data_IF_544824323310
#
_entry.id   IF_544824323310
#
_cell.length_a   1.000
_cell.length_b   1.000
_cell.length_c   1.000
_cell.angle_alpha   90.00
_cell.angle_beta   90.00
_cell.angle_gamma   90.00
#
_symmetry.space_group_name_H-M   'P 1'
#
loop_
_entity.id
_entity.type
_entity.pdbx_description
1 polymer ?
#
# COMPACT_ATOMS: atom_id res chain seq x y z
N UNK A 1 -58.78 47.40 29.27
CA UNK A 1 -57.18 46.79 29.18
C UNK A 1 -56.37 45.56 29.21
N UNK A 2 -56.50 45.17 27.43
CA UNK A 2 -55.96 44.44 27.35
C UNK A 2 -54.79 43.67 26.93
N UNK A 3 -54.45 42.85 28.15
CA UNK A 3 -52.93 42.19 27.68
C UNK A 3 -52.92 41.11 26.77
N UNK A 4 -52.30 41.78 25.64
CA UNK A 4 -51.77 40.91 24.70
C UNK A 4 -50.95 39.98 25.29
N UNK A 5 -50.85 38.61 25.33
CA UNK A 5 -50.07 37.38 25.72
C UNK A 5 -49.03 37.23 24.58
N UNK A 6 -48.02 37.65 24.20
CA UNK A 6 -46.92 37.43 22.97
C UNK A 6 -46.27 35.47 23.58
N UNK A 7 -47.47 35.08 22.71
CA UNK A 7 -46.26 33.78 22.33
C UNK A 7 -45.14 33.49 22.02
N UNK A 8 -44.24 33.65 22.62
CA UNK A 8 -42.58 33.23 21.71
C UNK A 8 -42.64 31.74 21.55
N UNK A 9 -43.13 31.68 19.72
CA UNK A 9 -42.54 30.44 19.50
C UNK A 9 -41.30 30.11 19.03
N UNK A 10 -40.34 29.72 19.84
CA UNK A 10 -39.72 29.02 19.51
C UNK A 10 -39.41 27.60 18.56
N UNK A 11 -39.43 28.16 17.36
CA UNK A 11 -38.81 26.95 16.27
C UNK A 11 -37.34 26.70 16.76
N UNK A 12 -37.25 25.31 17.61
CA UNK A 12 -36.09 24.94 17.81
C UNK A 12 -36.05 23.83 16.61
N UNK A 13 -35.48 24.70 15.28
CA UNK A 13 -34.49 23.24 14.65
C UNK A 13 -33.81 22.80 14.91
N UNK A 14 -34.11 21.43 15.41
CA UNK A 14 -33.55 19.82 15.15
C UNK A 14 -33.15 20.04 14.40
N UNK A 15 -31.79 20.57 14.22
CA UNK A 15 -30.46 19.99 12.92
C UNK A 15 -30.13 18.83 13.40
N UNK A 16 -31.25 17.60 13.41
CA UNK A 16 -30.41 16.26 13.11
C UNK A 16 -29.38 16.03 12.60
N UNK A 17 -28.50 16.58 12.92
CA UNK A 17 -26.96 15.90 12.70
C UNK A 17 -27.31 14.52 12.51
N UNK A 18 -27.90 14.17 11.22
CA UNK A 18 -27.13 12.50 10.71
C UNK A 18 -25.86 12.64 10.11
N UNK A 19 -25.57 12.04 11.19
CA UNK A 19 -24.23 11.11 11.26
C UNK A 19 -24.51 10.43 9.89
N UNK A 20 -23.91 11.11 8.68
CA UNK A 20 -24.08 9.56 7.35
C UNK A 20 -22.83 8.78 7.95
N UNK A 21 -23.64 7.91 8.34
CA UNK A 21 -22.56 6.33 8.64
C UNK A 21 -22.15 6.26 7.25
N UNK A 22 -21.36 6.68 6.85
CA UNK A 22 -21.54 6.13 5.31
C UNK A 22 -21.07 4.78 5.19
N UNK A 23 -22.34 4.56 4.59
CA UNK A 23 -22.29 3.07 4.32
C UNK A 23 -21.11 2.31 3.23
N UNK A 24 -20.91 1.91 4.22
CA UNK A 24 -19.56 1.81 3.33
C UNK A 24 -19.98 0.71 2.05
N UNK A 25 -20.31 1.22 1.30
CA UNK A 25 -21.17 0.74 -0.08
C UNK A 25 -19.59 -0.17 -0.45
N UNK A 26 -19.24 -1.35 -0.47
CA UNK A 26 -18.53 -2.07 -1.63
C UNK A 26 -18.60 -1.88 -2.93
N UNK A 27 -17.97 -1.00 -3.56
CA UNK A 27 -18.02 -0.84 -5.12
C UNK A 27 -17.12 -2.14 -5.44
N UNK A 28 -18.36 -3.00 -5.61
CA UNK A 28 -17.51 -4.08 -6.55
C UNK A 28 -17.08 -4.43 -7.89
N UNK A 29 -17.32 -3.12 -8.79
CA UNK A 29 -17.02 -2.95 -10.07
C UNK A 29 -17.06 -1.68 -10.76
N UNK A 30 -15.90 -1.25 -10.64
CA UNK A 30 -15.12 -0.02 -11.08
C UNK A 30 -14.62 -0.19 -12.34
N UNK A 31 -14.42 -0.61 -13.09
CA UNK A 31 -13.35 -1.43 -13.92
C UNK A 31 -12.34 -0.22 -14.33
N UNK A 32 -12.42 0.68 -14.61
CA UNK A 32 -11.55 2.10 -15.08
C UNK A 32 -10.91 2.51 -13.56
N UNK A 33 -11.20 2.21 -12.71
CA UNK A 33 -10.75 2.45 -11.12
C UNK A 33 -9.23 1.21 -10.95
N UNK A 34 -9.82 0.55 -11.61
CA UNK A 34 -8.78 -1.21 -10.75
C UNK A 34 -8.16 -1.12 -11.85
N UNK A 35 -7.99 -0.21 -13.25
CA UNK A 35 -7.17 -0.38 -14.37
C UNK A 35 -5.68 0.03 -14.13
N UNK A 36 -5.10 -0.54 -13.68
CA UNK A 36 -3.54 0.42 -13.13
C UNK A 36 -2.24 0.49 -14.13
N UNK A 37 -2.89 -0.05 -15.50
CA UNK A 37 -1.58 0.52 -16.61
C UNK A 37 -1.60 -1.02 -16.99
N UNK A 38 -0.84 -1.12 -18.57
CA UNK A 38 -0.39 -2.28 -19.69
C UNK A 38 0.56 -3.18 -18.24
N UNK A 39 1.41 -2.47 -17.46
CA UNK A 39 2.68 -2.81 -17.11
C UNK A 39 2.38 -3.58 -15.68
N UNK A 40 1.38 -3.22 -15.16
CA UNK A 40 0.76 -3.79 -13.75
C UNK A 40 -0.02 -5.23 -14.05
N UNK A 41 -0.24 -5.00 -15.10
CA UNK A 41 -1.38 -6.69 -15.53
C UNK A 41 -2.85 -6.51 -14.39
N UNK A 42 -3.21 -7.05 -15.32
CA UNK A 42 -4.70 -8.28 -13.53
C UNK A 42 -3.85 -7.90 -12.28
N UNK A 43 -5.04 -7.19 -11.41
CA UNK A 43 -4.53 -7.28 -10.12
C UNK A 43 -5.18 -8.31 -9.26
N UNK A 44 -4.04 -8.86 -8.28
CA UNK A 44 -3.87 -10.30 -7.29
C UNK A 44 -3.69 -10.21 -6.20
N UNK A 45 -4.93 -10.65 -5.36
CA UNK A 45 -4.35 -10.28 -4.30
C UNK A 45 -3.50 -10.93 -3.56
N UNK A 46 -2.42 -11.29 -2.73
CA UNK A 46 -1.37 -11.80 -2.02
C UNK A 46 -1.70 -13.21 -1.10
N UNK A 47 -1.88 -12.85 -0.38
CA UNK A 47 -2.98 -13.99 0.96
C UNK A 47 -3.49 -14.56 0.45
N UNK A 48 -4.12 -14.84 -1.06
CA UNK A 48 -5.37 -15.84 -1.32
C UNK A 48 -4.94 -17.15 -1.31
N UNK A 49 -3.63 -17.51 -0.97
CA UNK A 49 -3.66 -18.78 -1.19
C UNK A 49 -3.08 -20.13 0.05
N UNK A 50 -4.04 -20.67 -0.04
CA UNK A 50 -4.45 -21.67 1.00
C UNK A 50 -5.30 -21.79 1.83
N UNK A 51 -6.03 -20.72 2.27
CA UNK A 51 -6.89 -20.02 3.11
C UNK A 51 -8.41 -20.98 2.48
N UNK A 52 -9.00 -22.12 2.51
CA UNK A 52 -10.08 -22.60 2.62
C UNK A 52 -11.50 -21.51 2.86
N UNK A 53 -11.79 -20.72 2.18
CA UNK A 53 -13.28 -19.81 2.55
C UNK A 53 -12.54 -18.40 3.59
N UNK A 54 -10.96 -18.16 3.04
CA UNK A 54 -10.99 -16.97 3.34
C UNK A 54 -11.04 -15.23 2.25
N UNK A 55 -11.60 -14.75 3.56
CA UNK A 55 -12.09 -13.55 2.60
C UNK A 55 -11.39 -12.20 3.75
N UNK A 56 -10.36 -11.83 2.43
CA UNK A 56 -9.50 -10.85 2.71
C UNK A 56 -9.99 -9.26 3.37
N UNK A 57 -9.45 -8.97 3.96
CA UNK A 57 -10.25 -7.55 4.42
C UNK A 57 -9.91 -6.18 3.81
N UNK A 58 -9.84 -6.60 2.28
CA UNK A 58 -9.65 -5.25 1.43
C UNK A 58 -10.96 -5.14 0.67
N UNK A 59 -11.33 -3.87 0.40
CA UNK A 59 -12.94 -3.03 -0.20
C UNK A 59 -12.15 -2.31 -1.28
N UNK A 60 -12.61 -2.06 -1.78
CA UNK A 60 -13.15 -1.03 -2.75
C UNK A 60 -14.47 0.18 -2.12
N UNK A 61 -14.21 1.53 -1.62
CA UNK A 61 -15.12 2.14 -1.07
C UNK A 61 -14.95 3.54 -1.84
N UNK A 62 -16.34 4.16 -1.35
CA UNK A 62 -15.48 5.43 -1.53
C UNK A 62 -14.98 6.01 -0.22
N UNK A 63 -14.25 7.25 -0.69
CA UNK A 63 -13.45 8.02 0.20
C UNK A 63 -14.03 8.01 1.49
N UNK A 64 -13.60 7.65 2.85
CA UNK A 64 -14.51 8.17 3.95
C UNK A 64 -13.74 9.04 4.79
N UNK A 65 -12.48 9.73 4.00
CA UNK A 65 -11.91 11.16 4.25
C UNK A 65 -12.49 12.43 3.78
N UNK A 66 -13.25 12.43 2.96
CA UNK A 66 -13.88 13.39 2.21
C UNK A 66 -12.66 14.35 1.66
N UNK A 67 -11.46 13.87 1.28
CA UNK A 67 -10.49 14.56 0.96
C UNK A 67 -9.45 13.87 0.06
N UNK A 68 -9.48 12.60 -0.51
CA UNK A 68 -9.30 12.28 -1.22
C UNK A 68 -9.12 12.74 -2.95
N UNK A 69 -7.60 12.79 -3.64
CA UNK A 69 -7.95 12.82 -4.65
C UNK A 69 -8.82 12.08 -5.63
N UNK A 70 -8.80 11.07 -5.18
CA UNK A 70 -10.21 10.38 -5.89
C UNK A 70 -11.49 9.97 -5.43
N UNK A 71 -12.44 9.76 -5.60
CA UNK A 71 -14.41 9.88 -4.78
C UNK A 71 -13.97 7.76 -4.34
N UNK A 72 -12.92 6.99 -4.97
CA UNK A 72 -12.87 5.95 -4.51
C UNK A 72 -11.24 5.42 -4.51
N UNK A 73 -11.48 4.74 -2.92
CA UNK A 73 -10.55 4.24 -2.31
C UNK A 73 -10.20 2.84 -2.01
N UNK A 74 -9.05 2.02 -1.84
CA UNK A 74 -8.60 1.39 -2.06
C UNK A 74 -8.50 1.04 -0.29
N UNK A 75 -9.41 0.31 0.48
CA UNK A 75 -9.20 -0.14 2.13
C UNK A 75 -8.43 -1.35 2.37
N UNK A 76 -7.21 -1.10 3.00
CA UNK A 76 -6.29 -2.33 3.06
C UNK A 76 -6.68 -2.30 4.84
N UNK A 77 -7.30 -3.01 5.32
CA UNK A 77 -7.33 -3.39 6.71
C UNK A 77 -7.26 -4.53 7.72
N UNK A 78 -6.10 -5.35 7.46
CA UNK A 78 -5.69 -6.56 8.16
C UNK A 78 -5.59 -6.61 9.23
N UNK A 79 -6.39 -7.60 9.63
CA UNK A 79 -6.53 -8.36 11.47
C UNK A 79 -5.98 -9.07 11.57
N UNK A 80 -5.56 -9.73 12.95
CA UNK A 80 -5.05 -10.92 12.83
C UNK A 80 -5.54 -12.34 12.24
N UNK A 81 -4.66 -13.03 11.63
CA UNK A 81 -5.44 -14.26 11.01
C UNK A 81 -5.30 -14.03 9.54
N UNK A 82 -5.06 -12.68 8.91
CA UNK A 82 -5.13 -12.16 7.89
C UNK A 82 -3.61 -12.29 7.06
N UNK A 83 -3.32 -13.49 6.88
CA UNK A 83 -2.04 -14.24 6.59
C UNK A 83 -1.76 -15.42 5.23
N UNK A 84 -1.10 -15.43 4.68
CA UNK A 84 -0.92 -16.24 3.51
C UNK A 84 -0.44 -17.59 4.59
N UNK A 85 -1.26 -18.93 4.38
CA UNK A 85 -0.89 -20.14 4.97
C UNK A 85 0.22 -20.85 3.49
N UNK A 86 0.46 -20.75 2.40
CA UNK A 86 1.43 -21.21 1.74
C UNK A 86 3.28 -21.04 2.17
N UNK A 87 3.25 -22.19 2.23
CA UNK A 87 4.75 -21.83 2.30
C UNK A 87 5.66 -21.23 2.32
N UNK A 88 6.29 -20.53 2.46
CA UNK A 88 7.50 -19.76 1.85
C UNK A 88 8.84 -20.62 1.29
N UNK A 89 8.84 -21.51 2.16
CA UNK A 89 10.18 -22.51 2.03
C UNK A 89 9.84 -23.71 2.13
N UNK A 90 9.58 -24.45 0.92
CA UNK A 90 9.81 -25.81 0.59
C UNK A 90 11.16 -25.98 1.09
N UNK A 91 11.14 -27.13 1.87
CA UNK A 91 12.28 -27.67 2.33
C UNK A 91 12.76 -27.50 3.34
N UNK A 92 12.28 -26.53 4.46
CA UNK A 92 12.76 -27.01 6.19
C UNK A 92 11.35 -27.98 6.62
N UNK A 93 11.51 -28.37 7.67
CA UNK A 93 10.51 -29.53 8.07
C UNK A 93 10.15 -28.51 8.99
N UNK A 94 8.43 -28.45 9.05
CA UNK A 94 7.51 -27.62 9.41
C UNK A 94 7.10 -26.25 8.72
N UNK A 95 7.34 -26.16 7.19
CA UNK A 95 6.87 -25.15 6.77
C UNK A 95 6.46 -24.00 7.22
N UNK A 96 7.50 -22.96 6.52
CA UNK A 96 7.40 -21.32 7.09
C UNK A 96 6.58 -21.02 6.18
N UNK A 97 5.28 -20.07 7.15
CA UNK A 97 4.04 -19.53 6.19
C UNK A 97 4.04 -17.83 7.08
N UNK A 98 3.47 -17.42 6.15
CA UNK A 98 2.77 -16.28 7.39
C UNK A 98 2.32 -16.07 8.31
N UNK A 99 1.28 -17.20 8.29
CA UNK A 99 0.34 -18.08 9.53
C UNK A 99 1.02 -17.91 10.96
N UNK A 100 2.15 -19.35 10.20
CA UNK A 100 2.76 -19.32 11.70
C UNK A 100 4.12 -19.04 11.96
N UNK A 101 3.86 -17.80 11.31
CA UNK A 101 5.15 -16.97 12.11
C UNK A 101 4.88 -15.65 12.65
N UNK A 102 3.52 -15.12 12.63
CA UNK A 102 2.35 -14.31 13.23
C UNK A 102 2.54 -13.01 12.38
N UNK A 103 2.91 -13.35 11.01
CA UNK A 103 2.95 -11.77 10.00
C UNK A 103 1.60 -11.59 9.71
N UNK A 104 1.25 -10.70 9.46
CA UNK A 104 -0.07 -10.33 8.49
C UNK A 104 0.20 -9.47 7.14
N UNK A 105 -0.81 -10.07 6.53
CA UNK A 105 -0.42 -9.59 4.98
C UNK A 105 -1.89 -9.13 4.24
N UNK A 106 -1.65 -8.21 3.73
CA UNK A 106 -2.66 -7.64 2.84
C UNK A 106 -1.97 -7.23 1.53
N UNK A 107 -1.45 -7.66 0.66
CA UNK A 107 -0.65 -6.61 -0.76
C UNK A 107 -2.16 -7.02 -1.99
N UNK A 108 -1.96 -6.17 -2.65
CA UNK A 108 -1.71 -6.43 -4.15
C UNK A 108 -1.11 -6.40 -4.97
N UNK A 109 -0.82 -7.47 -5.83
CA UNK A 109 0.06 -6.87 -6.80
C UNK A 109 0.09 -7.40 -8.29
N UNK A 110 0.64 -6.91 -8.88
CA UNK A 110 0.26 -7.36 -10.55
C UNK A 110 0.53 -8.62 -11.22
N UNK A 111 -0.21 -8.95 -11.81
CA UNK A 111 0.24 -10.38 -12.77
C UNK A 111 1.29 -10.10 -13.59
N UNK A 112 1.61 -8.56 -14.43
CA UNK A 112 3.10 -9.01 -15.08
C UNK A 112 4.27 -8.58 -14.50
N UNK A 113 5.18 -9.71 -14.33
CA UNK A 113 6.33 -9.20 -13.85
C UNK A 113 7.48 -8.79 -15.41
N UNK A 114 8.26 -7.65 -14.05
CA UNK A 114 9.24 -7.85 -15.17
C UNK A 114 10.50 -8.52 -15.08
N UNK A 115 10.79 -8.56 -16.37
CA UNK A 115 11.99 -10.16 -16.39
C UNK A 115 13.42 -9.69 -16.63
N UNK A 116 14.07 -10.13 -16.21
CA UNK A 116 15.47 -9.69 -16.65
C UNK A 116 16.14 -10.13 -17.82
N UNK A 117 15.06 -10.73 -19.03
CA UNK A 117 15.40 -11.22 -19.86
C UNK A 117 15.26 -10.04 -20.48
N UNK A 118 13.93 -9.30 -20.38
CA UNK A 118 13.46 -7.93 -21.41
C UNK A 118 14.59 -6.29 -20.51
N UNK A 119 14.74 -6.65 -19.72
CA UNK A 119 16.25 -5.92 -18.79
C UNK A 119 17.31 -6.04 -19.63
N UNK A 120 17.46 -7.43 -19.74
CA UNK A 120 19.30 -7.47 -20.14
C UNK A 120 19.08 -7.31 -22.33
N UNK A 121 17.65 -6.70 -22.73
CA UNK A 121 17.77 -6.70 -23.89
C UNK A 121 17.75 -4.52 -24.45
N UNK A 122 16.86 -4.45 -22.90
CA UNK A 122 17.19 -3.22 -23.47
C UNK A 122 16.59 -2.64 -21.94
N UNK A 123 17.32 -1.87 -21.31
CA UNK A 123 17.03 -0.92 -19.73
C UNK A 123 15.77 -0.64 -19.79
N UNK A 124 14.71 -0.92 -18.78
CA UNK A 124 13.39 -0.23 -18.46
C UNK A 124 12.94 0.81 -17.75
N UNK A 125 12.51 1.95 -18.34
CA UNK A 125 12.70 3.67 -17.59
C UNK A 125 11.06 3.01 -17.55
N UNK A 126 10.24 3.08 -16.28
CA UNK A 126 9.17 3.63 -15.15
C UNK A 126 8.79 3.77 -14.34
N UNK A 127 7.75 4.42 -14.76
CA UNK A 127 6.74 5.56 -13.86
C UNK A 127 5.73 4.07 -12.91
N UNK A 128 5.43 4.59 -11.17
CA UNK A 128 4.75 3.77 -10.64
C UNK A 128 4.04 4.88 -9.51
N UNK A 129 3.23 5.05 -9.44
CA UNK A 129 2.68 6.61 -8.95
C UNK A 129 1.08 5.79 -8.01
N UNK A 130 0.68 6.45 -6.93
CA UNK A 130 -0.05 6.25 -6.06
C UNK A 130 -0.25 7.27 -4.72
N UNK A 131 -1.53 7.57 -4.82
CA UNK A 131 -2.10 7.98 -3.39
C UNK A 131 -2.29 7.58 -1.97
N UNK A 132 -1.77 7.50 -1.06
CA UNK A 132 -1.38 6.75 0.27
C UNK A 132 -2.25 7.71 1.52
N UNK A 133 -3.21 7.15 2.38
CA UNK A 133 -3.54 7.81 3.66
C UNK A 133 -3.47 6.86 4.74
N UNK A 134 -2.68 7.35 5.86
CA UNK A 134 -2.58 6.59 6.85
C UNK A 134 -3.12 7.59 8.13
N UNK A 135 -4.66 6.72 8.79
CA UNK A 135 -5.50 7.09 9.27
C UNK A 135 -4.97 7.61 10.80
N UNK A 136 -5.57 9.20 11.03
CA UNK A 136 -4.88 9.55 12.48
C UNK A 136 -5.05 8.15 13.57
N UNK A 137 -6.14 7.90 13.78
CA UNK A 137 -5.90 6.21 14.68
C UNK A 137 -5.21 5.15 14.32
N UNK A 138 -4.02 5.34 13.25
CA UNK A 138 -3.44 4.34 12.99
C UNK A 138 -2.11 3.85 14.26
N UNK A 139 -2.09 2.44 14.70
CA UNK A 139 -1.76 2.12 16.03
C UNK A 139 -0.30 2.90 16.25
N UNK A 140 -0.18 3.49 17.50
CA UNK A 140 1.52 3.91 17.71
C UNK A 140 2.10 2.49 18.70
N UNK A 141 2.27 1.48 18.15
CA UNK A 141 2.34 0.41 18.27
C UNK A 141 4.18 0.17 18.01
N UNK A 142 5.53 0.64 18.39
CA UNK A 142 6.88 0.54 18.42
C UNK A 142 6.97 -0.78 17.14
N UNK A 143 6.30 -2.06 17.18
CA UNK A 143 7.00 -2.94 16.40
C UNK A 143 5.87 -2.99 15.09
N UNK A 144 4.79 -2.12 14.80
CA UNK A 144 4.01 -2.21 13.91
C UNK A 144 4.77 -1.56 12.76
N UNK A 145 5.84 -1.84 12.01
CA UNK A 145 6.29 -1.23 11.11
C UNK A 145 5.83 -2.04 9.48
N UNK A 146 5.00 -1.80 8.95
CA UNK A 146 3.95 -2.60 7.94
C UNK A 146 4.64 -2.22 6.43
N UNK A 147 5.17 -2.62 5.53
CA UNK A 147 5.81 -2.49 4.36
C UNK A 147 4.27 -2.26 3.69
N UNK A 148 4.70 -0.64 2.53
CA UNK A 148 3.58 -0.56 2.19
C UNK A 148 3.77 -0.36 0.71
N UNK A 149 4.63 -0.46 0.26
CA UNK A 149 4.59 -0.99 -1.06
C UNK A 149 6.42 -1.87 -1.07
N UNK A 150 6.60 -3.03 -2.43
CA UNK A 150 7.59 -3.37 -2.63
C UNK A 150 7.67 -3.60 -4.00
N UNK A 151 8.94 -3.29 -4.44
CA UNK A 151 9.31 -3.97 -5.51
C UNK A 151 9.81 -5.58 -5.38
N UNK A 152 9.10 -6.74 -5.39
CA UNK A 152 9.50 -7.91 -4.98
C UNK A 152 10.17 -8.92 -5.94
N UNK A 153 11.39 -9.01 -5.86
CA UNK A 153 12.45 -9.75 -6.70
C UNK A 153 12.07 -11.35 -6.63
N UNK A 154 12.03 -12.41 -7.51
CA UNK A 154 12.10 -13.44 -7.46
C UNK A 154 13.35 -14.11 -8.71
N UNK A 155 13.63 -15.23 -8.71
CA UNK A 155 14.72 -16.14 -9.51
C UNK A 155 13.64 -17.18 -9.19
N UNK A 156 14.01 -17.72 -10.62
CA UNK A 156 13.35 -19.51 -11.26
C UNK A 156 13.51 -20.42 -10.37
N UNK A 157 15.22 -20.09 -10.07
CA UNK A 157 15.48 -22.24 -9.18
C UNK A 157 15.55 -21.20 -7.95
N UNK A 158 15.69 -20.35 -6.98
CA UNK A 158 15.89 -20.31 -5.43
C UNK A 158 14.62 -20.71 -5.13
N UNK A 159 14.55 -21.46 -4.16
CA UNK A 159 13.83 -21.86 -2.95
C UNK A 159 13.79 -21.06 -1.76
N UNK A 160 13.99 -19.76 -2.18
CA UNK A 160 14.09 -19.24 -0.64
C UNK A 160 14.50 -18.11 -1.20
N UNK A 161 14.76 -16.96 -0.12
CA UNK A 161 15.06 -15.51 -0.35
C UNK A 161 14.84 -14.39 -0.85
N UNK A 162 13.86 -14.23 -0.75
CA UNK A 162 13.10 -12.91 -1.54
C UNK A 162 13.07 -12.27 -0.83
N UNK A 163 14.35 -10.86 -1.34
CA UNK A 163 14.26 -9.30 -0.37
C UNK A 163 13.60 -8.51 -1.23
N UNK A 164 12.79 -7.44 -1.22
CA UNK A 164 12.28 -6.25 -1.61
C UNK A 164 13.43 -5.40 -2.28
N UNK A 165 13.89 -5.24 -3.35
CA UNK A 165 15.23 -4.52 -3.98
C UNK A 165 14.76 -3.09 -3.30
N UNK A 166 13.50 -2.45 -3.60
CA UNK A 166 12.96 -1.16 -3.38
C UNK A 166 12.03 -1.03 -2.50
N UNK A 167 11.21 -0.60 -1.28
CA UNK A 167 10.24 -1.27 -0.54
C UNK A 167 10.08 0.30 0.22
N UNK A 168 8.38 0.85 0.55
CA UNK A 168 8.05 1.47 1.66
C UNK A 168 8.06 1.11 2.68
N UNK A 169 7.71 1.61 3.87
CA UNK A 169 7.86 1.27 5.13
C UNK A 169 7.34 2.23 5.98
N UNK A 170 6.43 2.14 7.04
CA UNK A 170 6.32 3.10 8.02
C UNK A 170 7.34 2.10 9.35
N UNK A 171 8.57 3.23 9.48
CA UNK A 171 9.36 2.53 10.02
C UNK A 171 8.86 3.70 11.38
N UNK A 172 9.31 3.21 13.14
CA UNK A 172 9.36 4.17 13.80
C UNK A 172 8.65 5.92 13.79
N UNK A 173 6.99 4.91 13.30
CA UNK A 173 6.37 6.47 12.78
C UNK A 173 6.03 7.09 11.74
N UNK A 174 7.69 6.99 10.90
CA UNK A 174 8.07 8.31 9.75
C UNK A 174 8.14 6.94 8.55
N UNK A 175 7.70 7.71 7.27
CA UNK A 175 7.71 7.23 5.84
C UNK A 175 9.17 6.97 5.64
N UNK A 176 9.48 5.78 5.28
CA UNK A 176 10.98 5.39 4.64
C UNK A 176 10.51 4.32 3.87
N UNK A 177 11.98 5.15 2.73
CA UNK A 177 11.92 4.67 1.10
C UNK A 177 13.54 4.07 1.18
N UNK A 178 14.27 3.34 0.91
CA UNK A 178 15.50 3.13 0.70
C UNK A 178 16.19 3.20 1.93
N UNK A 179 15.59 3.49 3.29
CA UNK A 179 16.60 3.88 3.94
C UNK A 179 16.41 5.32 4.70
N UNK A 180 15.93 6.03 4.11
CA UNK A 180 15.42 7.58 3.43
C UNK A 180 14.06 7.87 4.43
N UNK A 181 14.05 8.70 5.45
CA UNK A 181 12.60 9.02 5.80
C UNK A 181 12.11 10.56 4.90
N UNK A 182 11.30 10.04 4.15
CA UNK A 182 10.74 11.20 3.19
C UNK A 182 9.20 12.04 3.81
N UNK A 183 8.71 11.43 4.99
CA UNK A 183 7.31 12.01 5.73
C UNK A 183 7.96 11.81 7.48
N UNK A 184 7.93 12.62 8.05
CA UNK A 184 8.15 12.95 9.78
C UNK A 184 6.49 12.21 10.13
N UNK A 185 6.47 11.90 11.83
CA UNK A 185 5.38 11.78 12.13
C UNK A 185 4.94 12.14 12.28
N UNK A 186 4.66 13.58 12.14
CA UNK A 186 4.04 14.71 12.73
C UNK A 186 3.40 14.92 11.48
N UNK A 187 3.24 15.02 10.05
CA UNK A 187 3.28 15.08 8.92
C UNK A 187 2.44 13.42 7.93
N UNK A 188 2.82 12.47 8.43
CA UNK A 188 2.76 11.65 8.00
C UNK A 188 0.92 10.63 8.66
N UNK A 189 0.55 10.77 9.49
CA UNK A 189 -0.93 10.96 9.64
C UNK A 189 -1.72 11.47 9.28
N UNK A 190 -3.34 11.39 8.98
CA UNK A 190 -4.66 12.42 8.83
C UNK A 190 -4.19 12.74 7.05
N UNK A 191 -3.09 12.96 6.31
CA UNK A 191 -3.74 13.36 5.09
C UNK A 191 -3.10 12.53 4.19
N UNK A 192 -3.48 12.71 2.67
CA UNK A 192 -3.36 12.18 1.14
C UNK A 192 -1.77 12.47 1.01
N UNK A 193 -0.90 11.28 0.73
CA UNK A 193 0.63 11.87 0.31
C UNK A 193 0.50 11.07 -1.10
N UNK A 194 0.68 11.70 -2.18
CA UNK A 194 1.37 11.07 -3.44
C UNK A 194 2.67 10.56 -3.57
N UNK A 195 2.89 9.54 -4.06
CA UNK A 195 4.25 8.77 -3.87
C UNK A 195 4.26 8.44 -5.14
N UNK A 196 5.57 8.82 -6.45
CA UNK A 196 6.51 8.68 -7.44
C UNK A 196 7.46 7.86 -7.46
N UNK A 197 7.68 6.97 -7.98
CA UNK A 197 8.84 6.60 -8.15
C UNK A 197 9.30 6.65 -9.61
N UNK A 198 10.11 6.39 -10.32
CA UNK A 198 10.89 6.75 -11.50
C UNK A 198 12.32 6.01 -11.41
N UNK A 199 12.33 4.88 -11.88
CA UNK A 199 12.94 3.37 -11.83
C UNK A 199 13.25 3.33 -13.46
N UNK A 200 14.62 3.30 -13.95
CA UNK A 200 15.50 2.90 -14.77
C UNK A 200 16.04 1.20 -14.26
N UNK A 201 15.27 0.67 -14.39
CA UNK A 201 15.26 -0.69 -14.16
C UNK A 201 17.00 -1.25 -15.45
N UNK A 202 17.65 -1.38 -14.32
CA UNK A 202 19.23 -1.96 -15.72
C UNK A 202 20.03 -3.02 -14.65
N UNK A 203 20.86 -3.71 -15.74
CA UNK A 203 21.37 -5.29 -15.00
C UNK A 203 22.75 -4.06 -15.13
N UNK A 204 23.02 -3.09 -15.22
CA UNK A 204 24.60 -2.44 -15.26
C UNK A 204 24.26 -1.10 -14.39
N UNK A 205 25.71 -0.60 -13.85
CA UNK A 205 25.43 0.79 -13.20
C UNK A 205 24.76 1.78 -13.68
N UNK A 206 23.96 1.72 -14.60
CA UNK A 206 23.03 2.81 -15.11
C UNK A 206 21.95 3.11 -14.74
N UNK A 207 21.37 1.85 -13.67
CA UNK A 207 19.88 2.32 -13.45
C UNK A 207 19.90 3.52 -11.86
N UNK A 208 18.91 3.87 -12.12
CA UNK A 208 18.45 4.68 -10.84
C UNK A 208 16.97 4.70 -10.34
N UNK A 209 17.05 5.02 -8.91
CA UNK A 209 15.48 5.14 -8.21
C UNK A 209 15.96 6.75 -7.79
N UNK A 210 14.37 7.10 -8.93
CA UNK A 210 14.06 8.49 -7.77
C UNK A 210 12.60 8.43 -7.53
N UNK A 211 12.94 9.24 -5.98
CA UNK A 211 11.34 9.23 -5.50
C UNK A 211 10.37 10.56 -5.31
N UNK A 212 9.62 10.91 -5.07
CA UNK A 212 9.07 12.42 -5.40
C UNK A 212 7.89 11.71 -4.56
N UNK A 213 7.60 12.77 -3.28
CA UNK A 213 6.25 13.14 -2.17
C UNK A 213 6.29 14.46 -2.96
N UNK A 214 4.53 14.59 -3.14
CA UNK A 214 3.82 15.26 -3.34
C UNK A 214 4.79 16.39 -4.45
N UNK A 215 5.13 15.72 -5.59
CA UNK A 215 5.92 16.04 -6.95
C UNK A 215 7.41 16.73 -6.13
N UNK A 216 7.62 16.84 -5.17
CA UNK A 216 9.36 17.32 -4.61
C UNK A 216 9.78 15.84 -4.40
N UNK A 217 11.10 15.92 -5.30
CA UNK A 217 12.09 15.20 -5.10
C UNK A 217 12.74 14.61 -4.03
N UNK A 218 12.92 13.62 -3.27
CA UNK A 218 13.13 13.50 -1.97
C UNK A 218 14.40 12.26 -1.82
N UNK A 219 14.13 11.52 -2.93
CA UNK A 219 15.20 10.17 -2.91
C UNK A 219 15.64 10.67 -5.05
N UNK A 220 17.19 10.72 -5.07
CA UNK A 220 18.12 10.85 -6.43
C UNK A 220 19.11 9.81 -6.16
N UNK A 221 18.89 8.35 -6.91
CA UNK A 221 20.21 7.70 -6.61
C UNK A 221 20.58 7.24 -7.68
N UNK A 222 21.89 7.04 -8.00
CA UNK A 222 21.85 6.80 -9.58
C UNK A 222 22.91 5.84 -9.64
N UNK A 223 23.51 5.27 -10.75
CA UNK A 223 24.29 4.47 -11.10
C UNK A 223 25.03 3.40 -10.10
N UNK A 224 23.55 2.42 -10.67
CA UNK A 224 23.93 1.24 -9.54
C UNK A 224 22.44 0.22 -10.29
N UNK A 225 23.26 -0.73 -10.30
CA UNK A 225 22.79 -2.19 -10.67
C UNK A 225 21.08 -2.25 -9.83
N UNK A 226 19.87 -1.81 -10.89
CA UNK A 226 18.24 -1.75 -10.42
C UNK A 226 18.06 -2.98 -10.21
N UNK A 227 18.42 -4.09 -11.04
CA UNK A 227 17.88 -5.45 -11.27
C UNK A 227 18.56 -6.25 -11.21
N UNK A 228 18.47 -7.61 -9.80
CA UNK A 228 19.32 -8.12 -9.12
C UNK A 228 18.34 -9.52 -9.95
N UNK A 229 17.20 -9.86 -9.41
CA UNK A 229 16.60 -11.14 -9.86
C UNK A 229 16.17 -11.52 -11.16
N UNK A 230 15.51 -12.32 -11.53
CA UNK A 230 14.69 -12.70 -12.61
C UNK A 230 13.31 -12.46 -13.07
N UNK A 231 12.70 -11.97 -12.07
CA UNK A 231 11.58 -11.08 -11.83
C UNK A 231 11.63 -10.45 -10.85
N UNK A 232 11.03 -9.19 -11.48
CA UNK A 232 10.49 -8.10 -10.34
C UNK A 232 8.91 -7.75 -10.41
N UNK A 233 8.03 -7.93 -9.04
CA UNK A 233 6.36 -7.78 -8.69
C UNK A 233 6.53 -6.83 -8.38
N UNK A 234 5.60 -5.44 -8.50
CA UNK A 234 5.31 -4.14 -7.97
C UNK A 234 3.98 -4.90 -7.18
N UNK A 235 4.60 -4.54 -5.66
CA UNK A 235 3.32 -5.02 -4.85
C UNK A 235 3.29 -3.53 -3.88
N UNK A 236 1.59 -3.40 -3.64
CA UNK A 236 1.47 -2.33 -2.70
C UNK A 236 0.26 -3.33 -1.87
N UNK A 237 -0.42 -2.08 -0.71
CA UNK A 237 -1.18 -2.61 0.59
C UNK A 237 -0.50 -2.25 1.77
N UNK A 238 -0.61 -3.40 2.67
CA UNK A 238 0.55 -3.95 3.89
C UNK A 238 0.93 -5.03 4.39
N UNK A 239 1.85 -5.23 4.68
CA UNK A 239 2.58 -6.46 5.02
C UNK A 239 3.57 -6.05 6.47
N UNK A 240 3.26 -6.63 7.66
CA UNK A 240 3.88 -6.45 8.73
C UNK A 240 4.46 -8.37 8.97
N UNK A 241 5.29 -7.85 9.11
CA UNK A 241 6.40 -9.31 9.77
C UNK A 241 7.69 -8.89 10.87
N UNK A 242 7.29 -9.95 11.50
CA UNK A 242 8.36 -9.53 12.76
C UNK A 242 9.95 -9.91 12.04
N UNK A 243 10.70 -9.08 12.41
CA UNK A 243 12.16 -9.10 11.75
C UNK A 243 12.87 -9.56 13.01
N UNK A 244 13.78 -10.46 12.60
CA UNK A 244 14.97 -11.14 12.95
C UNK A 244 15.71 -10.44 14.24
N UNK A 245 15.67 -9.20 13.93
CA UNK A 245 16.64 -8.21 14.28
C UNK A 245 15.95 -7.71 15.90
N UNK A 246 14.57 -8.03 15.94
CA UNK A 246 13.65 -7.63 17.20
C UNK A 246 13.14 -8.44 17.97
N UNK A 247 13.70 -7.82 19.43
CA UNK A 247 13.20 -8.85 20.63
C UNK A 247 11.15 -8.29 20.86
N UNK A 248 10.54 -9.17 20.36
CA UNK A 248 8.89 -8.94 20.45
C UNK A 248 8.78 -9.56 22.02
N UNK A 249 7.96 -8.95 22.10
CA UNK A 249 7.07 -9.81 23.49
C UNK A 249 6.43 -11.00 23.04
N UNK A 250 6.63 -12.16 23.85
CA UNK A 250 6.03 -13.15 24.09
C UNK A 250 4.11 -13.61 23.82
N UNK A 251 4.44 -13.80 22.71
CA UNK A 251 3.49 -14.28 22.15
C UNK A 251 2.20 -12.30 21.47
N UNK A 252 3.28 -11.59 21.11
CA UNK A 252 2.94 -10.59 20.35
C UNK A 252 2.27 -10.69 19.08
N UNK A 253 1.01 -10.03 18.84
CA UNK A 253 0.39 -9.95 17.78
C UNK A 253 0.65 -8.92 17.26
N UNK A 254 0.62 -8.18 15.81
CA UNK A 254 0.45 -7.22 15.57
C UNK A 254 -1.48 -6.67 15.62
N UNK A 255 -1.35 -5.38 15.91
CA UNK A 255 -3.12 -4.56 15.63
C UNK A 255 -3.05 -4.88 14.79
N UNK A 256 -4.80 -4.87 14.20
CA UNK A 256 -4.91 -4.94 13.13
C UNK A 256 -5.12 -2.81 12.76
N UNK A 257 -5.08 -2.84 11.78
CA UNK A 257 -4.80 -0.95 11.09
C UNK A 257 -5.71 -1.45 9.63
N UNK A 258 -5.59 -0.24 9.26
CA UNK A 258 -6.27 0.41 8.41
C UNK A 258 -5.21 1.48 7.26
N UNK A 259 -5.18 1.27 6.28
CA UNK A 259 -4.37 1.93 5.30
C UNK A 259 -5.25 2.14 3.99
N UNK A 260 -5.93 3.56 3.43
CA UNK A 260 -6.09 3.53 2.29
C UNK A 260 -4.94 4.13 1.10
N UNK A 261 -5.48 3.45 -0.22
CA UNK A 261 -4.84 3.80 -1.56
C UNK A 261 -5.88 4.16 -2.74
N UNK A 262 -5.49 5.44 -3.30
CA UNK A 262 -6.15 5.61 -4.44
C UNK A 262 -5.30 5.81 -5.41
N UNK A 263 -5.62 5.67 -6.85
CA UNK A 263 -4.91 6.36 -8.19
C UNK A 263 -3.60 5.36 -8.21
N UNK A 264 -3.77 4.30 -8.14
CA UNK A 264 -2.27 3.07 -8.33
C UNK A 264 -2.28 2.97 -9.77
N UNK A 265 -0.95 2.85 -10.18
CA UNK A 265 -0.93 3.03 -11.64
C UNK A 265 0.56 2.65 -11.98
N UNK A 266 0.94 2.42 -13.30
CA UNK A 266 2.26 1.63 -13.56
C UNK A 266 2.52 2.51 -14.59
N UNK A 267 3.20 3.23 -15.09
CA UNK A 267 3.35 3.77 -16.79
C UNK A 267 4.93 3.40 -17.30
N UNK A 268 4.97 3.86 -18.43
CA UNK A 268 6.28 4.37 -19.04
C UNK A 268 6.46 6.04 -19.11
N UNK A 269 5.44 6.86 -18.85
CA UNK A 269 5.57 7.75 -18.84
C UNK A 269 4.87 8.75 -17.50
N UNK A 270 5.32 9.72 -16.85
CA UNK A 270 4.57 10.08 -15.76
C UNK A 270 3.54 11.14 -15.68
N UNK A 271 3.31 11.33 -16.98
CA UNK A 271 1.72 12.05 -17.28
C UNK A 271 0.94 11.13 -17.62
N UNK A 272 1.23 9.65 -17.64
CA UNK A 272 0.05 9.04 -18.01
C UNK A 272 -0.11 7.72 -16.45
N UNK A 273 0.58 8.32 -15.89
CA UNK A 273 0.15 7.75 -14.40
C UNK A 273 -1.16 8.79 -14.15
N UNK A 274 -2.10 7.90 -13.11
CA UNK A 274 -3.23 8.13 -13.04
C UNK A 274 -3.33 9.65 -11.39
N UNK A 275 -2.20 9.44 -10.97
CA UNK A 275 -2.09 10.53 -9.88
C UNK A 275 -1.75 12.39 -10.66
N UNK A 276 -1.18 11.90 -11.76
CA UNK A 276 -0.74 12.99 -12.56
C UNK A 276 -2.51 13.52 -13.38
N UNK A 277 -3.36 12.94 -13.37
CA UNK A 277 -4.66 13.06 -14.02
C UNK A 277 -5.73 13.05 -13.49
N UNK A 278 -5.86 13.64 -12.51
CA UNK A 278 -6.96 14.17 -11.42
C UNK A 278 -7.75 15.03 -12.63
N UNK A 279 -9.27 14.85 -12.84
CA UNK A 279 -9.70 15.53 -13.59
C UNK A 279 -10.72 16.29 -12.18
#
# INVERSE_FOLDING_TARGET
MIIRLIICIIFASLITIETVLADNKVISKNPDFLKRGKLFGEARIANAYGQVNYKPNYKIILDPTGTSPFNIVENFSPRQGDCSEKEHWEGRAGGITDCNTGRLRLEIYGKNKLSKKLVKKKPRDIWYGYYIYIPKDFPKDPYLQPYLNQFYGSNKNSRGGYVPQISAAIFKNKLQILGTYIIDEENLKGKWHKIEYHIKWSLNNDGFVKVYHNNELKINKTDFITMTHDFLSFKYGTYSHKDYGYSYPENYQFPGHTIYYTGVSVSKKRNKLKVNNIK
#
